data_IF_168940204997
#
_entry.id   IF_168940204997
#
_cell.length_a   1.000
_cell.length_b   1.000
_cell.length_c   1.000
_cell.angle_alpha   90.00
_cell.angle_beta   90.00
_cell.angle_gamma   90.00
#
_symmetry.space_group_name_H-M   'P 1'
#
loop_
_entity.id
_entity.type
_entity.pdbx_description
1 polymer ?
#
# COMPACT_ATOMS: atom_id res chain seq x y z
N UNK A 1 41.73 21.31 37.28
CA UNK A 1 40.39 21.25 37.33
C UNK A 1 39.50 22.74 36.76
N UNK A 2 38.46 22.03 36.02
CA UNK A 2 37.34 21.31 35.36
C UNK A 2 37.58 21.10 33.99
N UNK A 3 37.79 20.11 33.67
CA UNK A 3 36.90 19.91 31.72
C UNK A 3 35.55 19.79 32.07
N UNK A 4 35.34 20.26 30.76
CA UNK A 4 34.05 20.04 30.82
C UNK A 4 33.75 19.48 29.00
N UNK A 5 33.91 18.07 28.84
CA UNK A 5 33.95 17.91 27.44
C UNK A 5 32.59 18.13 26.55
N UNK A 6 32.47 19.22 25.97
CA UNK A 6 31.38 18.93 24.88
C UNK A 6 30.74 17.57 24.47
N UNK A 7 30.38 16.80 24.84
CA UNK A 7 29.71 15.81 24.11
C UNK A 7 28.71 15.74 22.76
N UNK A 8 29.78 15.46 21.97
CA UNK A 8 28.79 15.69 20.70
C UNK A 8 28.14 14.85 20.84
N UNK A 9 26.83 15.10 19.99
CA UNK A 9 25.17 14.35 19.89
C UNK A 9 25.62 13.16 19.25
N UNK A 10 24.90 12.00 19.80
CA UNK A 10 24.63 10.89 19.57
C UNK A 10 24.37 10.74 18.07
N UNK A 11 25.40 10.23 17.39
CA UNK A 11 25.25 9.32 15.54
C UNK A 11 24.38 8.80 15.61
N UNK A 12 23.42 8.98 14.79
CA UNK A 12 22.25 7.53 14.19
C UNK A 12 22.77 6.23 14.67
N UNK A 13 22.37 5.64 14.29
CA UNK A 13 22.72 3.54 14.30
C UNK A 13 23.05 3.73 12.59
N UNK A 14 24.49 4.50 12.46
CA UNK A 14 25.27 4.48 11.12
C UNK A 14 26.10 3.01 11.42
N UNK A 15 26.05 1.58 10.24
CA UNK A 15 26.39 0.73 10.40
C UNK A 15 27.67 1.83 9.84
N UNK A 16 28.94 2.06 11.00
CA UNK A 16 29.91 2.79 10.44
C UNK A 16 31.02 1.73 9.50
N UNK A 17 32.00 2.36 9.48
CA UNK A 17 33.06 1.32 8.78
C UNK A 17 33.29 0.00 9.58
N UNK A 18 33.07 -0.26 11.05
CA UNK A 18 33.70 -1.08 11.65
C UNK A 18 32.08 -1.83 12.01
N UNK A 19 30.99 -1.59 11.37
CA UNK A 19 29.64 -2.26 12.02
C UNK A 19 29.42 -3.66 11.89
N UNK A 20 29.68 -4.75 12.92
CA UNK A 20 29.07 -6.07 12.61
C UNK A 20 27.58 -6.01 13.10
N UNK A 21 26.40 -6.92 12.31
CA UNK A 21 25.47 -6.66 12.58
C UNK A 21 25.08 -7.77 14.75
N UNK A 22 24.22 -7.26 14.80
CA UNK A 22 23.57 -7.27 16.23
C UNK A 22 23.40 -8.61 16.07
N UNK A 23 23.08 -9.22 17.95
CA UNK A 23 22.81 -10.94 17.38
C UNK A 23 23.44 -11.41 17.87
N UNK A 24 23.17 -13.19 18.04
CA UNK A 24 24.03 -14.59 18.68
C UNK A 24 23.97 -15.09 16.98
N UNK A 25 25.07 -15.07 16.45
CA UNK A 25 25.44 -16.14 15.51
C UNK A 25 25.12 -17.42 15.66
N UNK A 26 25.44 -18.09 16.69
CA UNK A 26 24.83 -19.07 17.36
C UNK A 26 23.27 -19.62 16.45
N UNK A 27 22.25 -18.52 17.36
CA UNK A 27 21.42 -18.33 16.89
C UNK A 27 20.71 -17.99 15.80
N UNK A 28 21.08 -17.25 15.00
CA UNK A 28 21.35 -16.66 13.36
C UNK A 28 21.49 -17.89 12.64
N UNK A 29 22.47 -18.83 12.87
CA UNK A 29 23.22 -20.38 12.63
C UNK A 29 21.55 -21.62 13.12
N UNK A 30 21.16 -21.79 14.13
CA UNK A 30 20.12 -22.39 14.39
C UNK A 30 18.87 -21.89 13.49
N UNK A 31 18.51 -20.70 13.62
CA UNK A 31 17.53 -20.37 12.42
C UNK A 31 17.54 -20.37 10.85
N UNK A 32 18.71 -20.37 10.59
CA UNK A 32 19.31 -21.03 9.22
C UNK A 32 18.68 -22.22 9.14
N UNK A 33 19.57 -23.54 9.73
CA UNK A 33 18.65 -24.82 9.65
C UNK A 33 17.20 -24.77 9.86
N UNK A 34 16.42 -24.35 11.02
CA UNK A 34 15.15 -24.63 10.93
C UNK A 34 14.18 -23.74 9.82
N UNK A 35 14.02 -22.69 10.02
CA UNK A 35 13.19 -21.52 9.43
C UNK A 35 13.78 -21.29 8.44
N UNK A 36 15.14 -21.13 7.95
CA UNK A 36 15.50 -20.79 6.50
C UNK A 36 15.38 -22.06 5.48
N UNK A 37 14.94 -23.36 5.92
CA UNK A 37 14.30 -24.17 5.22
C UNK A 37 12.78 -23.96 4.54
N UNK A 38 12.33 -23.56 5.40
CA UNK A 38 10.61 -23.29 5.06
C UNK A 38 11.16 -21.86 3.69
N UNK A 39 11.46 -20.64 4.24
CA UNK A 39 11.77 -19.35 3.35
C UNK A 39 12.56 -19.67 1.85
N UNK A 40 13.12 -21.12 1.83
CA UNK A 40 14.05 -21.87 0.56
C UNK A 40 12.92 -22.05 -0.21
N UNK A 41 12.46 -23.31 0.82
CA UNK A 41 11.61 -24.12 -0.26
C UNK A 41 10.21 -22.92 -0.69
N UNK A 42 9.67 -21.76 -0.07
CA UNK A 42 8.28 -20.81 -0.23
C UNK A 42 9.11 -20.28 -1.38
N UNK A 43 10.37 -19.79 -1.70
CA UNK A 43 11.01 -18.68 -2.34
C UNK A 43 11.20 -19.75 -3.64
N UNK A 44 11.44 -20.96 -3.59
CA UNK A 44 11.52 -22.15 -4.93
C UNK A 44 10.16 -21.97 -5.33
N UNK A 45 9.39 -22.32 -4.56
CA UNK A 45 7.45 -22.54 -5.09
C UNK A 45 6.91 -21.43 -5.71
N UNK A 46 7.70 -20.07 -5.14
CA UNK A 46 6.60 -18.85 -5.78
C UNK A 46 8.08 -18.31 -6.57
N UNK A 47 8.80 -19.20 -7.28
CA UNK A 47 9.90 -18.86 -8.61
C UNK A 47 10.43 -17.63 -8.60
N UNK A 48 11.01 -17.11 -6.92
CA UNK A 48 11.99 -15.93 -6.30
C UNK A 48 13.65 -16.64 -6.54
N UNK A 49 13.94 -18.15 -6.50
CA UNK A 49 14.75 -18.19 -6.61
C UNK A 49 14.77 -19.84 -7.87
N UNK A 50 15.86 -19.79 -8.66
CA UNK A 50 15.42 -20.84 -9.23
C UNK A 50 15.93 -22.07 -8.99
N UNK A 51 15.32 -23.24 -9.64
CA UNK A 51 14.87 -24.36 -9.08
C UNK A 51 16.52 -25.02 -9.07
N UNK A 52 17.49 -24.54 -9.27
CA UNK A 52 19.25 -25.16 -9.49
C UNK A 52 19.60 -24.53 -8.10
N UNK A 53 18.78 -23.73 -7.68
CA UNK A 53 19.89 -23.37 -5.81
C UNK A 53 19.07 -24.24 -4.98
N UNK A 54 19.81 -25.67 -4.88
CA UNK A 54 19.18 -26.48 -3.95
C UNK A 54 19.24 -26.02 -2.47
N UNK A 55 18.44 -26.85 -1.60
CA UNK A 55 19.16 -26.29 -0.48
C UNK A 55 20.57 -26.69 0.16
N UNK A 56 21.47 -27.14 -0.18
CA UNK A 56 22.69 -26.94 0.34
C UNK A 56 23.48 -25.80 -0.34
N UNK A 57 23.16 -25.15 -1.50
CA UNK A 57 23.56 -23.82 -2.35
C UNK A 57 23.03 -22.97 -1.17
N UNK A 58 21.52 -23.10 -0.78
CA UNK A 58 21.37 -21.75 -0.12
C UNK A 58 22.09 -21.58 1.59
N UNK A 59 21.94 -22.82 1.82
CA UNK A 59 22.19 -23.07 3.02
C UNK A 59 24.04 -22.40 3.43
N UNK A 60 24.60 -23.38 2.78
CA UNK A 60 25.71 -23.07 2.60
C UNK A 60 26.36 -21.37 2.01
N UNK A 61 25.26 -20.67 1.20
CA UNK A 61 25.68 -19.79 0.98
C UNK A 61 25.08 -19.00 2.31
N UNK A 62 24.05 -19.47 2.97
CA UNK A 62 23.65 -18.32 4.30
C UNK A 62 24.49 -18.32 5.25
N UNK A 63 25.13 -19.43 5.47
CA UNK A 63 25.98 -19.76 7.06
C UNK A 63 27.13 -18.33 6.43
N UNK A 64 27.81 -18.58 4.90
CA UNK A 64 28.84 -17.69 4.71
C UNK A 64 28.95 -15.95 4.80
N UNK A 65 27.39 -15.78 4.60
CA UNK A 65 27.08 -14.39 4.83
C UNK A 65 26.44 -14.09 6.59
N UNK A 66 26.20 -14.76 7.18
CA UNK A 66 25.62 -14.57 8.33
C UNK A 66 27.38 -14.45 9.38
N UNK A 67 28.19 -15.56 8.87
CA UNK A 67 29.69 -15.51 9.36
C UNK A 67 30.27 -14.09 8.72
N UNK A 68 30.36 -13.61 7.88
CA UNK A 68 30.86 -12.23 6.86
C UNK A 68 30.46 -10.80 7.98
N UNK A 69 28.84 -11.20 7.95
CA UNK A 69 28.11 -9.96 8.83
C UNK A 69 28.36 -9.92 10.14
N UNK A 70 28.66 -11.00 11.17
CA UNK A 70 29.22 -11.29 12.34
C UNK A 70 30.29 -10.68 12.16
N UNK A 71 31.37 -10.88 11.58
CA UNK A 71 32.82 -10.89 11.05
C UNK A 71 33.23 -9.41 11.19
N UNK A 72 32.61 -8.84 10.26
CA UNK A 72 33.33 -7.40 10.35
C UNK A 72 31.71 -6.30 9.32
N UNK A 73 32.10 -5.52 9.13
CA UNK A 73 31.23 -4.46 7.20
C UNK A 73 30.90 -5.34 6.49
N UNK A 74 29.96 -4.67 5.70
CA UNK A 74 29.69 -4.89 4.56
C UNK A 74 30.97 -4.88 2.95
N UNK A 75 31.46 -6.13 2.88
CA UNK A 75 32.20 -5.68 1.67
C UNK A 75 32.19 -6.42 0.43
N UNK A 76 32.54 -6.17 -0.74
CA UNK A 76 32.41 -6.87 -1.53
C UNK A 76 33.13 -7.96 -2.03
N UNK A 77 34.26 -8.41 -1.38
CA UNK A 77 34.62 -10.01 -1.25
C UNK A 77 33.82 -10.89 -0.45
N UNK A 78 32.71 -10.29 0.56
CA UNK A 78 32.01 -11.02 0.92
C UNK A 78 31.03 -11.61 -0.07
N UNK A 79 30.43 -10.82 -1.06
CA UNK A 79 29.71 -11.31 -2.13
C UNK A 79 30.63 -12.19 -3.00
N UNK A 80 32.00 -11.68 -3.83
CA UNK A 80 32.57 -12.70 -4.34
C UNK A 80 32.83 -13.85 -3.85
N UNK A 81 33.54 -14.03 -2.72
CA UNK A 81 34.19 -15.25 -2.69
C UNK A 81 33.29 -16.12 -2.02
N UNK A 82 31.98 -16.07 -2.49
CA UNK A 82 30.54 -17.30 -2.06
C UNK A 82 31.14 -18.34 -2.06
N UNK A 83 30.95 -19.38 -1.40
CA UNK A 83 31.46 -20.77 -1.40
C UNK A 83 30.90 -21.92 -2.06
N UNK A 84 29.85 -21.28 -3.42
CA UNK A 84 29.24 -21.96 -4.47
C UNK A 84 29.38 -21.20 -6.17
N UNK A 85 30.66 -20.23 -6.13
CA UNK A 85 30.74 -19.27 -6.91
C UNK A 85 29.31 -18.56 -7.84
N UNK A 86 28.36 -18.29 -7.23
CA UNK A 86 27.02 -17.58 -7.60
C UNK A 86 26.76 -16.75 -8.04
N UNK A 87 26.75 -15.69 -9.02
CA UNK A 87 26.72 -14.48 -9.25
C UNK A 87 26.24 -13.53 -8.40
N UNK A 88 26.54 -12.40 -8.12
CA UNK A 88 26.29 -11.47 -7.05
C UNK A 88 24.72 -11.00 -6.72
N UNK A 89 23.45 -11.29 -7.88
CA UNK A 89 22.78 -11.55 -7.82
C UNK A 89 21.83 -12.42 -6.77
N UNK A 90 22.26 -14.01 -7.55
CA UNK A 90 21.41 -14.93 -6.85
C UNK A 90 22.00 -14.62 -5.06
N UNK A 91 23.48 -14.25 -4.83
CA UNK A 91 24.24 -14.06 -3.24
C UNK A 91 23.09 -12.87 -2.60
N UNK A 92 22.41 -11.74 -3.91
CA UNK A 92 21.46 -11.19 -3.26
C UNK A 92 20.07 -11.54 -2.48
N UNK A 93 19.61 -12.15 -3.40
CA UNK A 93 18.61 -12.80 -3.70
C UNK A 93 18.38 -13.74 -2.31
N UNK A 94 19.39 -14.97 -2.36
CA UNK A 94 19.23 -15.76 -1.19
C UNK A 94 19.89 -14.59 0.06
N UNK A 95 20.80 -13.65 0.43
CA UNK A 95 20.67 -13.01 1.56
C UNK A 95 19.44 -12.50 1.80
N UNK A 96 18.46 -11.85 0.85
CA UNK A 96 16.79 -11.35 1.14
C UNK A 96 16.15 -12.41 2.00
N UNK A 97 16.32 -13.38 2.08
CA UNK A 97 15.62 -14.59 2.57
C UNK A 97 15.96 -15.11 3.42
N UNK A 98 17.33 -14.70 4.03
CA UNK A 98 18.38 -14.92 5.20
C UNK A 98 17.80 -13.68 6.25
N UNK A 99 17.19 -14.69 7.78
CA UNK A 99 16.09 -13.48 8.51
C UNK A 99 15.87 -12.52 8.40
N UNK A 100 14.79 -12.25 7.41
CA UNK A 100 14.01 -11.25 6.40
C UNK A 100 13.29 -10.05 7.66
N UNK A 101 13.60 -10.30 8.72
CA UNK A 101 12.96 -9.74 9.46
C UNK A 101 14.13 -8.88 10.44
N UNK A 102 15.31 -9.48 10.18
CA UNK A 102 16.77 -8.60 11.11
C UNK A 102 16.69 -7.82 10.10
N UNK A 103 16.65 -6.25 10.68
CA UNK A 103 16.67 -5.01 9.70
C UNK A 103 18.36 -4.77 9.90
N UNK A 104 19.37 -4.94 11.09
CA UNK A 104 20.71 -5.08 10.42
C UNK A 104 21.49 -5.94 9.78
N UNK A 105 20.85 -7.11 9.16
CA UNK A 105 21.59 -7.95 7.93
C UNK A 105 20.98 -8.01 6.99
N UNK A 106 20.00 -7.68 6.92
CA UNK A 106 19.16 -6.99 5.57
C UNK A 106 19.44 -5.83 5.07
N UNK A 107 20.52 -4.84 5.89
CA UNK A 107 20.88 -3.75 5.39
C UNK A 107 22.55 -3.82 5.43
N UNK A 108 23.40 -4.68 6.23
CA UNK A 108 24.26 -5.30 5.74
C UNK A 108 24.54 -6.11 4.51
N UNK A 109 23.63 -6.97 4.11
CA UNK A 109 23.30 -7.50 2.67
C UNK A 109 23.02 -6.51 1.70
N UNK A 110 22.47 -5.73 2.15
CA UNK A 110 22.07 -4.57 1.01
C UNK A 110 23.33 -4.01 0.71
N UNK A 111 23.39 -3.55 1.86
CA UNK A 111 25.44 -2.80 1.20
C UNK A 111 26.21 -3.57 0.95
N UNK A 112 26.60 -4.63 1.08
CA UNK A 112 27.68 -5.43 0.84
C UNK A 112 27.30 -5.64 -1.21
N UNK A 113 26.14 -6.42 -1.53
CA UNK A 113 25.70 -6.78 -2.70
C UNK A 113 25.48 -5.47 -3.62
N UNK A 114 25.34 -3.93 -3.11
CA UNK A 114 25.03 -3.03 -3.96
C UNK A 114 27.09 -2.26 -4.18
N UNK A 115 28.07 -3.08 -3.20
CA UNK A 115 28.88 -2.90 -3.51
C UNK A 115 29.72 -3.49 -5.00
N UNK A 116 28.79 -5.18 -4.81
CA UNK A 116 28.97 -6.04 -5.94
C UNK A 116 28.20 -5.14 -7.09
N UNK A 117 27.67 -3.78 -7.02
CA UNK A 117 26.87 -3.70 -8.51
C UNK A 117 25.66 -4.10 -8.63
N UNK A 118 25.18 -4.82 -7.71
CA UNK A 118 23.75 -5.47 -8.20
C UNK A 118 22.55 -4.57 -7.71
N UNK A 119 21.94 -4.02 -9.02
CA UNK A 119 20.96 -3.00 -9.15
C UNK A 119 19.94 -3.38 -8.11
N UNK A 120 18.87 -3.98 -7.67
CA UNK A 120 18.04 -3.58 -6.24
C UNK A 120 18.55 -3.70 -5.53
N UNK A 121 19.81 -4.05 -4.82
CA UNK A 121 20.54 -3.40 -3.73
C UNK A 121 21.36 -2.09 -3.80
N UNK A 122 21.65 -1.57 -5.11
CA UNK A 122 21.75 0.00 -5.35
C UNK A 122 20.45 0.74 -4.70
N UNK A 123 19.22 0.32 -5.92
CA UNK A 123 17.69 0.91 -5.51
C UNK A 123 17.85 0.84 -4.20
N UNK A 124 17.42 0.02 -2.97
CA UNK A 124 17.28 -0.28 -1.47
C UNK A 124 18.27 0.71 -1.03
N UNK A 125 19.38 0.90 -1.03
CA UNK A 125 20.43 1.65 -0.61
C UNK A 125 19.52 3.54 -0.54
N UNK A 126 20.12 3.37 -1.53
CA UNK A 126 19.54 4.73 -2.84
C UNK A 126 18.44 5.65 -1.52
N UNK A 127 17.24 4.54 -1.73
CA UNK A 127 15.93 4.67 -1.41
C UNK A 127 15.92 4.76 0.23
N UNK A 128 16.96 3.92 1.34
CA UNK A 128 17.05 4.49 2.37
C UNK A 128 17.45 5.50 2.66
N UNK A 129 18.79 6.16 1.98
CA UNK A 129 19.52 7.31 2.26
C UNK A 129 18.85 8.28 2.18
N UNK A 130 17.97 8.08 0.82
CA UNK A 130 16.96 9.51 0.73
C UNK A 130 15.64 9.79 1.71
N UNK A 131 15.13 8.56 2.73
CA UNK A 131 14.19 8.19 3.47
C UNK A 131 15.01 9.28 4.53
N UNK A 132 15.87 8.37 5.13
CA UNK A 132 16.85 9.78 6.06
C UNK A 132 16.93 10.56 5.66
N UNK A 133 17.13 11.50 4.95
CA UNK A 133 17.15 12.86 5.22
C UNK A 133 16.38 13.23 5.28
N UNK A 134 14.59 12.96 4.92
CA UNK A 134 13.69 13.52 4.85
C UNK A 134 13.45 12.78 7.14
N UNK A 135 13.81 12.23 7.17
CA UNK A 135 13.13 11.91 8.52
C UNK A 135 14.01 12.52 9.77
N UNK A 136 15.53 13.01 9.25
CA UNK A 136 16.30 13.75 9.97
C UNK A 136 16.06 15.29 10.03
N UNK A 137 14.65 15.84 9.08
CA UNK A 137 14.25 17.17 8.71
C UNK A 137 12.98 17.20 9.89
N UNK A 138 12.74 16.02 10.10
CA UNK A 138 10.96 15.88 11.21
C UNK A 138 11.51 15.70 12.62
N UNK A 139 12.16 15.31 12.95
CA UNK A 139 12.63 15.23 14.44
C UNK A 139 13.30 16.10 14.91
N UNK A 140 13.58 16.86 14.70
CA UNK A 140 14.10 18.05 15.21
C UNK A 140 12.96 19.36 15.71
N UNK A 141 12.63 19.68 17.16
CA UNK A 141 12.24 20.68 17.31
C UNK A 141 12.80 21.82 17.81
N UNK A 142 12.84 22.76 17.39
CA UNK A 142 12.33 23.94 16.35
C UNK A 142 12.91 23.33 15.07
N UNK A 143 11.57 22.92 14.32
CA UNK A 143 12.39 22.97 12.94
C UNK A 143 13.72 23.13 12.19
N UNK A 144 14.31 22.34 11.88
CA UNK A 144 15.63 22.70 11.22
C UNK A 144 15.46 23.27 9.78
N UNK A 145 16.76 24.41 9.48
CA UNK A 145 16.59 24.58 8.18
C UNK A 145 16.38 23.57 7.06
N UNK A 146 15.72 23.49 5.99
CA UNK A 146 15.82 22.36 5.07
C UNK A 146 16.93 22.07 4.81
N UNK A 147 16.85 20.42 4.84
CA UNK A 147 17.89 19.50 4.63
C UNK A 147 18.84 19.85 3.49
N UNK A 148 20.23 19.92 3.59
CA UNK A 148 21.13 19.83 2.15
C UNK A 148 20.72 19.26 1.18
N UNK A 149 20.62 20.04 0.09
CA UNK A 149 20.71 19.08 -1.09
C UNK A 149 21.74 17.64 -1.18
N UNK A 150 20.98 16.50 -1.79
CA UNK A 150 22.12 15.40 -1.13
C UNK A 150 23.06 15.55 -2.20
N UNK A 151 24.10 15.05 -1.55
CA UNK A 151 25.66 15.00 -1.38
C UNK A 151 26.18 14.31 -3.06
N UNK A 152 26.94 14.45 -3.45
CA UNK A 152 27.72 13.46 -4.42
C UNK A 152 27.81 12.40 -3.51
N UNK A 153 27.64 11.63 -3.22
CA UNK A 153 27.82 10.15 -2.95
C UNK A 153 27.75 8.83 -3.89
N UNK A 154 28.61 8.24 -3.28
CA UNK A 154 28.55 7.12 -4.65
C UNK A 154 27.25 6.31 -4.98
N UNK A 155 26.66 6.26 -4.00
CA UNK A 155 25.85 5.38 -4.26
C UNK A 155 24.33 6.12 -4.73
N UNK A 156 23.97 7.24 -5.20
CA UNK A 156 23.55 8.03 -6.11
C UNK A 156 24.41 8.74 -7.25
N UNK A 157 25.67 8.70 -7.55
CA UNK A 157 26.31 8.70 -8.22
C UNK A 157 25.86 7.09 -9.34
N UNK A 158 25.65 5.86 -8.76
CA UNK A 158 25.47 4.49 -9.53
C UNK A 158 23.95 4.72 -9.94
N UNK A 159 23.08 5.33 -9.02
CA UNK A 159 22.01 5.49 -9.67
C UNK A 159 21.34 6.25 -10.71
N UNK A 160 22.50 7.79 -10.81
CA UNK A 160 22.65 8.52 -11.76
C UNK A 160 23.21 7.99 -13.04
N UNK A 161 24.29 6.98 -12.85
CA UNK A 161 24.79 6.24 -13.97
C UNK A 161 23.77 5.26 -14.72
N UNK A 162 22.95 4.83 -13.95
CA UNK A 162 21.73 3.60 -14.49
C UNK A 162 20.58 4.47 -14.93
N UNK A 163 20.21 5.56 -14.59
CA UNK A 163 19.35 6.36 -14.78
C UNK A 163 19.99 7.14 -16.09
N UNK A 164 20.67 7.25 -16.92
CA UNK A 164 21.63 8.35 -17.89
C UNK A 164 22.49 7.71 -19.11
N UNK A 165 22.56 6.26 -18.25
CA UNK A 165 23.31 5.06 -19.45
C UNK A 165 22.81 5.07 -20.34
N UNK A 166 23.02 4.18 -21.54
CA UNK A 166 23.23 4.48 -23.20
C UNK A 166 22.03 3.29 -22.90
N UNK A 167 21.46 2.39 -22.16
CA UNK A 167 20.32 1.04 -21.61
C UNK A 167 19.67 2.03 -20.40
N UNK A 168 19.01 3.12 -20.44
CA UNK A 168 18.51 3.50 -19.06
C UNK A 168 17.48 2.55 -18.49
N UNK A 169 18.05 2.46 -16.77
CA UNK A 169 16.94 1.46 -15.91
C UNK A 169 15.74 2.12 -15.62
N UNK A 170 14.42 1.80 -15.94
CA UNK A 170 13.64 2.45 -15.28
C UNK A 170 13.43 2.91 -13.90
N UNK A 171 13.87 2.27 -13.55
CA UNK A 171 13.62 1.85 -11.62
C UNK A 171 14.74 2.98 -11.10
N UNK A 172 16.21 3.27 -11.35
CA UNK A 172 17.36 3.95 -11.39
C UNK A 172 16.39 5.37 -11.92
N UNK A 173 15.83 5.55 -13.14
CA UNK A 173 14.90 7.04 -13.43
C UNK A 173 14.43 7.58 -12.44
N UNK A 174 13.53 6.71 -11.77
CA UNK A 174 12.23 7.70 -10.91
C UNK A 174 13.17 7.65 -9.65
N UNK A 175 14.69 7.06 -9.43
CA UNK A 175 15.11 7.08 -8.17
C UNK A 175 15.90 8.31 -8.09
N UNK A 176 16.70 8.57 -9.30
CA UNK A 176 17.35 10.17 -9.60
C UNK A 176 16.24 11.04 -10.10
N UNK A 177 15.44 10.80 -10.53
CA UNK A 177 14.22 11.92 -10.96
C UNK A 177 14.01 13.02 -8.77
N UNK A 178 13.72 12.08 -8.29
CA UNK A 178 13.49 12.30 -6.96
C UNK A 178 15.04 12.94 -6.58
N UNK A 179 15.89 12.01 -6.57
CA UNK A 179 17.51 13.18 -6.09
C UNK A 179 17.43 14.54 -6.76
N UNK A 180 17.11 14.36 -8.22
CA UNK A 180 16.92 15.99 -8.56
C UNK A 180 16.26 17.03 -7.95
N UNK A 181 14.83 16.46 -7.76
CA UNK A 181 13.97 17.49 -7.10
C UNK A 181 14.43 17.82 -5.54
N UNK A 182 14.98 16.94 -4.79
CA UNK A 182 15.77 17.07 -3.45
C UNK A 182 16.78 17.96 -3.58
N UNK A 183 17.74 18.11 -5.24
CA UNK A 183 18.87 19.35 -5.51
C UNK A 183 18.27 20.11 -5.85
N UNK A 184 16.62 20.54 -5.96
CA UNK A 184 15.82 21.35 -6.32
C UNK A 184 16.12 21.61 -7.71
N UNK A 185 16.07 20.52 -8.58
CA UNK A 185 16.18 20.63 -10.18
C UNK A 185 14.90 20.11 -10.85
N UNK A 186 13.60 20.65 -10.62
CA UNK A 186 12.82 20.23 -10.93
C UNK A 186 12.17 20.32 -12.15
N UNK A 187 13.07 21.17 -13.05
CA UNK A 187 12.77 20.74 -14.79
C UNK A 187 13.44 19.45 -15.33
N UNK A 188 14.39 19.37 -14.95
CA UNK A 188 15.37 17.76 -14.83
C UNK A 188 14.45 16.33 -14.21
N UNK A 189 13.71 17.05 -13.41
CA UNK A 189 13.23 16.30 -12.95
C UNK A 189 11.80 15.37 -13.24
N UNK A 190 10.77 16.48 -13.64
CA UNK A 190 9.98 16.25 -14.51
C UNK A 190 10.06 16.09 -15.82
N UNK A 191 11.23 16.26 -16.58
CA UNK A 191 11.82 15.62 -18.02
C UNK A 191 12.12 14.17 -17.82
N UNK A 192 12.73 14.01 -17.01
CA UNK A 192 13.01 12.14 -16.59
C UNK A 192 11.70 11.47 -16.19
N UNK A 193 10.67 11.97 -15.49
CA UNK A 193 9.94 11.78 -14.99
C UNK A 193 8.64 11.26 -16.67
N UNK A 194 8.38 12.07 -17.22
CA UNK A 194 7.57 12.44 -18.33
C UNK A 194 8.41 11.01 -19.49
N UNK A 195 9.59 11.05 -19.57
CA UNK A 195 10.57 9.93 -20.37
C UNK A 195 10.65 8.78 -19.60
N UNK A 196 10.48 8.57 -18.60
CA UNK A 196 10.07 7.03 -17.94
C UNK A 196 8.69 6.71 -18.23
N UNK A 197 7.92 7.67 -18.46
CA UNK A 197 6.25 7.57 -18.46
C UNK A 197 6.46 6.77 -19.85
N UNK A 198 6.70 7.06 -20.56
CA UNK A 198 6.90 6.56 -22.17
C UNK A 198 7.65 4.93 -22.40
N UNK A 199 8.77 4.72 -21.44
CA UNK A 199 9.31 3.71 -21.19
C UNK A 199 8.31 2.46 -20.51
N UNK A 200 7.37 2.57 -19.31
CA UNK A 200 7.13 1.69 -18.38
C UNK A 200 5.70 1.55 -19.50
N UNK A 201 4.97 0.16 -18.85
CA UNK A 201 4.10 -0.56 -19.51
C UNK A 201 3.16 -1.20 -18.34
N UNK A 202 1.99 -1.45 -18.28
CA UNK A 202 1.05 -2.05 -17.56
C UNK A 202 1.28 -3.15 -17.31
N UNK A 203 1.98 -4.30 -16.29
CA UNK A 203 2.58 -5.55 -16.90
C UNK A 203 0.90 -6.56 -16.35
N UNK A 204 0.99 -7.35 -17.52
CA UNK A 204 -0.25 -8.17 -17.46
C UNK A 204 -0.17 -9.30 -16.50
N UNK A 205 1.19 -9.39 -15.77
CA UNK A 205 1.37 -10.73 -14.49
C UNK A 205 2.22 -9.74 -13.81
N UNK A 206 1.88 -10.58 -12.72
CA UNK A 206 2.77 -10.00 -11.32
C UNK A 206 4.56 -10.71 -11.92
N UNK A 207 5.11 -10.09 -12.01
CA UNK A 207 6.97 -10.67 -12.60
C UNK A 207 7.29 -11.16 -11.30
N UNK A 208 7.71 -12.31 -10.94
CA UNK A 208 8.38 -12.96 -9.39
C UNK A 208 9.38 -12.31 -9.59
N UNK A 209 10.15 -12.08 -8.37
CA UNK A 209 11.34 -11.38 -7.93
C UNK A 209 11.64 -9.79 -7.39
N UNK A 210 12.56 -9.91 -6.75
CA UNK A 210 13.01 -8.22 -6.71
C UNK A 210 13.38 -7.32 -7.85
N UNK A 211 13.19 -7.51 -8.62
CA UNK A 211 13.51 -6.44 -10.15
C UNK A 211 12.75 -5.93 -10.36
N UNK A 212 11.37 -6.39 -10.15
CA UNK A 212 10.05 -6.16 -11.21
C UNK A 212 9.36 -4.90 -10.92
N UNK A 213 9.19 -4.56 -10.12
CA UNK A 213 8.67 -3.26 -9.55
C UNK A 213 9.11 -2.04 -9.51
N UNK A 214 8.64 -0.99 -10.14
CA UNK A 214 9.19 0.53 -9.68
C UNK A 214 8.65 0.78 -8.44
N UNK A 215 9.11 0.05 -7.68
CA UNK A 215 8.28 0.36 -6.60
C UNK A 215 9.57 -0.27 -5.10
N UNK A 216 10.15 0.46 -4.85
CA UNK A 216 11.31 0.47 -3.64
C UNK A 216 10.88 1.17 -2.47
N UNK A 217 10.32 0.23 -1.54
CA UNK A 217 10.08 0.41 0.22
C UNK A 217 11.21 0.94 0.57
N UNK A 218 11.72 1.76 1.40
CA UNK A 218 10.75 2.92 2.10
C UNK A 218 10.15 3.84 0.79
N UNK A 219 10.57 4.13 -0.32
CA UNK A 219 10.09 5.40 -1.51
C UNK A 219 8.92 5.16 -1.78
N UNK A 220 7.82 6.13 -2.24
CA UNK A 220 6.98 6.36 -2.66
C UNK A 220 6.83 5.95 -3.68
N UNK A 221 5.64 5.72 -4.60
CA UNK A 221 5.25 4.84 -6.04
C UNK A 221 5.87 5.79 -7.09
N UNK A 222 6.30 5.57 -8.19
CA UNK A 222 6.28 6.26 -9.24
C UNK A 222 5.55 7.18 -9.70
N UNK A 223 3.78 7.04 -9.53
CA UNK A 223 2.87 8.28 -9.58
C UNK A 223 2.79 8.94 -8.61
N UNK A 224 2.58 8.73 -7.27
CA UNK A 224 3.35 9.66 -6.22
C UNK A 224 4.42 10.74 -6.15
N UNK A 225 5.48 9.85 -6.71
CA UNK A 225 6.61 11.02 -7.08
C UNK A 225 6.43 11.96 -8.03
N UNK A 226 5.56 11.54 -9.10
CA UNK A 226 5.36 12.10 -10.29
C UNK A 226 4.20 13.34 -10.07
N UNK A 227 3.31 13.17 -9.29
CA UNK A 227 2.19 14.06 -8.72
C UNK A 227 3.30 14.78 -7.51
N UNK A 228 3.85 14.55 -6.90
CA UNK A 228 4.70 15.67 -5.83
C UNK A 228 5.87 16.17 -6.74
N UNK A 229 6.25 16.01 -7.77
CA UNK A 229 7.03 17.33 -8.91
C UNK A 229 6.11 18.00 -9.58
N UNK A 230 5.42 17.50 -9.84
CA UNK A 230 4.12 18.27 -10.57
C UNK A 230 4.13 19.56 -9.53
N UNK A 231 3.21 19.42 -8.67
CA UNK A 231 2.75 20.32 -7.31
C UNK A 231 3.83 21.27 -7.53
N UNK A 232 5.06 20.83 -7.36
CA UNK A 232 6.49 21.37 -7.08
C UNK A 232 6.87 22.61 -8.54
N UNK A 233 6.45 21.63 -9.55
CA UNK A 233 6.41 22.69 -10.95
C UNK A 233 5.51 23.81 -10.66
N UNK A 234 4.01 23.52 -10.91
CA UNK A 234 3.05 24.53 -10.53
C UNK A 234 3.48 25.70 -9.40
N UNK A 235 3.90 24.86 -8.61
CA UNK A 235 3.61 26.15 -7.50
C UNK A 235 4.87 26.85 -7.66
N UNK A 236 6.30 26.50 -8.29
CA UNK A 236 7.20 27.54 -9.54
C UNK A 236 6.60 28.11 -10.83
N UNK A 237 5.45 27.86 -10.80
CA UNK A 237 4.60 28.46 -12.17
C UNK A 237 5.18 27.83 -13.64
N UNK A 238 5.86 26.72 -13.58
CA UNK A 238 6.51 25.86 -14.89
C UNK A 238 5.51 25.36 -15.62
N UNK A 239 5.49 25.18 -16.73
CA UNK A 239 4.87 24.36 -17.54
C UNK A 239 5.01 23.04 -17.55
N UNK A 240 4.12 22.23 -17.30
CA UNK A 240 4.36 20.88 -17.23
C UNK A 240 2.94 19.93 -18.60
N UNK A 241 4.15 18.62 -19.17
CA UNK A 241 3.26 18.19 -20.06
C UNK A 241 1.80 17.77 -19.99
N UNK A 242 1.84 17.29 -18.44
CA UNK A 242 0.40 16.26 -18.53
C UNK A 242 0.20 17.21 -17.16
N UNK A 243 -1.37 17.34 -16.81
CA UNK A 243 -2.28 17.56 -16.25
C UNK A 243 -2.32 17.10 -14.48
N UNK A 244 -2.87 17.34 -13.40
CA UNK A 244 -2.57 16.73 -12.35
C UNK A 244 -3.73 15.39 -12.62
N UNK A 245 -5.24 16.09 -13.25
CA UNK A 245 -6.24 15.07 -13.56
C UNK A 245 -5.79 13.80 -14.72
N UNK A 246 -4.53 14.36 -15.79
CA UNK A 246 -4.12 13.63 -16.56
C UNK A 246 -3.58 12.54 -16.25
N UNK A 247 -2.47 12.84 -15.01
CA UNK A 247 -1.38 11.73 -14.34
C UNK A 247 -2.18 10.59 -13.30
N UNK A 248 -3.39 11.17 -12.62
CA UNK A 248 -4.27 10.56 -12.05
C UNK A 248 -4.80 9.52 -12.80
N UNK A 249 -5.77 9.82 -13.96
CA UNK A 249 -6.49 9.12 -14.83
C UNK A 249 -5.67 8.36 -15.36
N UNK A 250 -3.94 8.01 -15.95
CA UNK A 250 -3.61 7.32 -16.54
C UNK A 250 -2.87 6.03 -15.24
N UNK A 251 -2.64 6.93 -14.37
CA UNK A 251 -1.98 6.20 -12.95
C UNK A 251 -3.50 4.68 -12.18
N UNK A 252 -4.51 5.44 -12.88
CA UNK A 252 -6.01 4.35 -12.70
C UNK A 252 -6.48 3.84 -13.65
N UNK A 253 -6.41 4.47 -15.08
CA UNK A 253 -7.10 4.01 -16.57
C UNK A 253 -6.50 2.92 -17.02
N UNK A 254 -4.86 3.33 -17.20
CA UNK A 254 -3.80 2.68 -18.55
C UNK A 254 -3.24 1.76 -17.25
N UNK A 255 -2.81 1.94 -15.88
CA UNK A 255 -2.11 1.13 -15.08
C UNK A 255 -2.60 0.40 -14.16
N UNK A 256 -4.44 0.75 -14.16
CA UNK A 256 -5.42 0.27 -13.48
C UNK A 256 -5.01 -0.26 -11.59
N UNK A 257 -3.92 0.92 -11.14
CA UNK A 257 -3.45 0.85 -9.56
C UNK A 257 -4.19 1.23 -8.99
N UNK A 258 -4.92 0.43 -7.58
CA UNK A 258 -5.93 0.11 -7.01
C UNK A 258 -6.03 1.50 -6.09
N UNK A 259 -4.84 2.19 -5.83
CA UNK A 259 -4.73 3.36 -5.11
C UNK A 259 -5.33 4.72 -5.60
N UNK A 260 -5.08 4.55 -7.41
CA UNK A 260 -5.35 5.92 -7.71
C UNK A 260 -6.60 5.41 -8.65
N UNK A 261 -7.44 4.31 -8.37
CA UNK A 261 -8.47 4.51 -8.97
C UNK A 261 -9.57 5.21 -7.69
N UNK A 262 -9.24 4.90 -7.01
CA UNK A 262 -9.74 5.94 -5.39
C UNK A 262 -9.47 7.11 -5.94
N UNK A 263 -8.27 7.40 -5.92
CA UNK A 263 -7.91 8.98 -5.87
C UNK A 263 -8.41 9.79 -6.92
N UNK A 264 -8.75 9.23 -8.46
CA UNK A 264 -9.28 9.51 -9.25
C UNK A 264 -10.95 9.64 -9.24
N UNK A 265 -11.21 8.54 -8.71
CA UNK A 265 -12.39 8.24 -8.51
C UNK A 265 -12.98 9.51 -7.49
N UNK A 266 -12.25 9.83 -6.15
CA UNK A 266 -12.88 11.29 -5.60
C UNK A 266 -12.75 12.82 -6.57
N UNK A 267 -11.51 12.76 -7.49
CA UNK A 267 -11.89 13.72 -8.38
C UNK A 267 -13.37 13.71 -9.37
N UNK A 268 -13.28 12.59 -10.12
CA UNK A 268 -14.57 12.42 -10.65
C UNK A 268 -15.63 12.61 -9.71
N UNK A 269 -16.07 12.50 -8.39
CA UNK A 269 -16.89 12.82 -7.66
C UNK A 269 -17.06 14.27 -7.10
N UNK A 270 -15.93 15.40 -7.18
CA UNK A 270 -16.15 16.34 -6.82
C UNK A 270 -16.72 17.32 -8.38
N UNK A 271 -16.30 16.39 -9.38
CA UNK A 271 -17.13 16.99 -10.75
C UNK A 271 -18.39 16.53 -10.89
N UNK A 272 -19.09 16.12 -10.03
CA UNK A 272 -20.09 15.50 -10.15
C UNK A 272 -20.71 14.11 -11.23
N UNK A 273 -19.19 14.00 -11.58
CA UNK A 273 -19.31 12.60 -12.66
C UNK A 273 -19.47 11.10 -11.42
N UNK A 274 -20.96 10.72 -11.09
CA UNK A 274 -21.34 10.16 -10.28
C UNK A 274 -21.14 8.46 -11.14
N UNK A 275 -21.42 8.19 -12.03
CA UNK A 275 -21.23 6.95 -12.94
C UNK A 275 -19.92 6.39 -13.10
N UNK A 276 -18.75 7.87 -13.53
CA UNK A 276 -17.43 7.17 -13.69
C UNK A 276 -17.24 7.20 -11.62
N UNK A 277 -17.26 7.51 -11.08
CA UNK A 277 -17.26 7.85 -9.53
C UNK A 277 -17.13 5.96 -9.26
N UNK A 278 -18.60 5.43 -9.33
CA UNK A 278 -18.83 4.64 -9.62
C UNK A 278 -18.16 3.55 -10.12
N UNK A 279 -17.92 3.17 -11.07
CA UNK A 279 -17.15 2.41 -12.32
C UNK A 279 -15.82 2.60 -11.48
N UNK A 280 -15.09 3.21 -11.16
CA UNK A 280 -13.66 3.48 -10.98
C UNK A 280 -13.79 2.40 -9.47
N UNK A 281 -14.39 3.15 -8.24
CA UNK A 281 -14.78 2.19 -6.96
C UNK A 281 -14.91 1.22 -6.79
N UNK A 282 -15.34 0.36 -7.73
CA UNK A 282 -15.76 -0.65 -8.18
C UNK A 282 -14.58 -1.69 -8.36
N UNK A 283 -14.00 -1.01 -9.43
CA UNK A 283 -12.49 -1.65 -9.65
C UNK A 283 -11.59 -1.66 -9.04
N UNK A 284 -11.46 -0.71 -8.30
CA UNK A 284 -10.68 -0.62 -6.61
C UNK A 284 -11.02 -1.63 -5.85
N UNK A 285 -12.41 -1.54 -5.69
CA UNK A 285 -12.86 -3.04 -5.08
C UNK A 285 -12.66 -4.02 -5.54
N UNK A 286 -12.74 -4.72 -6.84
CA UNK A 286 -12.46 -5.86 -7.45
C UNK A 286 -10.95 -6.25 -7.31
N UNK A 287 -10.15 -5.36 -7.12
CA UNK A 287 -8.87 -5.12 -6.84
C UNK A 287 -8.22 -5.41 -5.66
N UNK A 288 -9.66 -5.81 -4.49
CA UNK A 288 -9.42 -6.03 -2.92
C UNK A 288 -9.00 -4.96 -2.21
N UNK A 289 -9.13 -3.23 -2.59
CA UNK A 289 -8.98 -2.14 -2.05
C UNK A 289 -9.87 -1.85 -1.05
N UNK A 290 -9.03 -2.10 0.45
CA UNK A 290 -10.33 -2.05 1.36
C UNK A 290 -10.71 -0.67 1.77
N UNK A 291 -10.32 0.54 1.60
CA UNK A 291 -10.89 1.91 1.77
C UNK A 291 -12.13 2.02 0.62
N UNK A 292 -11.83 1.48 -0.14
CA UNK A 292 -12.74 1.74 -1.46
C UNK A 292 -14.13 0.57 -1.38
N UNK A 293 -13.79 -0.41 -0.43
CA UNK A 293 -14.95 -1.16 0.03
C UNK A 293 -16.18 -0.43 0.42
N UNK A 294 -15.55 0.30 1.77
CA UNK A 294 -16.36 1.37 2.70
C UNK A 294 -16.92 2.51 2.14
N UNK A 295 -15.73 2.99 1.36
CA UNK A 295 -16.65 3.84 0.23
C UNK A 295 -17.88 3.39 -0.85
N UNK A 296 -17.72 2.84 -1.44
CA UNK A 296 -18.54 2.10 -2.04
C UNK A 296 -19.87 2.15 -1.87
N UNK A 297 -19.82 0.65 -0.24
CA UNK A 297 -21.20 0.31 0.64
C UNK A 297 -21.74 1.82 1.11
N UNK A 298 -20.90 3.03 1.33
CA UNK A 298 -21.65 4.30 1.95
C UNK A 298 -22.36 4.35 0.86
N UNK A 299 -21.93 4.48 0.03
CA UNK A 299 -22.21 5.22 -1.77
C UNK A 299 -23.75 4.79 -2.12
N UNK A 300 -23.75 3.03 -1.98
CA UNK A 300 -24.82 2.68 -2.31
C UNK A 300 -25.64 2.44 -1.08
N UNK A 301 -25.38 2.38 -0.40
CA UNK A 301 -26.54 2.76 0.87
C UNK A 301 -26.92 4.09 1.04
N UNK A 302 -26.52 5.34 0.62
CA UNK A 302 -27.34 6.27 0.76
C UNK A 302 -27.64 6.94 -0.69
N UNK A 303 -27.29 5.74 -1.62
CA UNK A 303 -28.52 5.47 -2.88
C UNK A 303 -30.02 5.22 -2.86
N UNK A 304 -29.87 3.69 -1.91
CA UNK A 304 -31.11 3.17 -1.51
C UNK A 304 -31.59 4.14 -0.52
N UNK A 305 -31.10 4.75 0.49
CA UNK A 305 -31.75 6.26 0.98
C UNK A 305 -32.54 7.41 0.62
N UNK A 306 -32.76 7.27 -0.70
CA UNK A 306 -32.68 7.89 -1.87
C UNK A 306 -32.04 9.71 -1.74
N UNK A 307 -30.49 9.28 -1.20
CA UNK A 307 -29.92 10.94 -1.09
C UNK A 307 -28.47 10.92 -2.33
N UNK A 308 -28.72 10.04 -3.02
CA UNK A 308 -27.53 10.24 -4.30
C UNK A 308 -28.69 9.28 -5.52
N UNK A 309 -28.14 10.31 -6.73
CA UNK A 309 -28.80 9.69 -8.05
C UNK A 309 -28.41 8.09 -8.05
N UNK A 310 -29.45 7.44 -8.41
CA UNK A 310 -28.64 5.63 -9.35
C UNK A 310 -28.41 6.13 -10.44
N UNK A 311 -27.24 5.32 -11.22
CA UNK A 311 -27.26 4.91 -12.54
C UNK A 311 -27.68 5.65 -13.10
N UNK A 312 -27.46 6.18 -14.03
CA UNK A 312 -28.48 7.04 -15.33
C UNK A 312 -28.97 8.00 -14.97
N UNK A 313 -29.82 8.13 -13.83
CA UNK A 313 -30.47 9.25 -13.50
C UNK A 313 -29.68 11.10 -13.44
N UNK A 314 -30.22 11.87 -13.62
CA UNK A 314 -29.53 13.29 -13.65
C UNK A 314 -30.01 13.66 -12.13
N UNK A 315 -28.71 14.48 -11.24
CA UNK A 315 -28.74 14.93 -10.27
C UNK A 315 -29.64 16.11 -9.54
N UNK A 316 -30.36 16.64 -10.78
CA UNK A 316 -31.34 17.29 -11.05
C UNK A 316 -33.12 16.85 -10.77
N UNK A 317 -32.94 15.63 -10.92
CA UNK A 317 -34.23 14.58 -10.87
C UNK A 317 -35.13 14.66 -9.63
N UNK A 318 -36.06 14.47 -8.66
CA UNK A 318 -36.35 14.05 -7.32
C UNK A 318 -36.57 12.88 -7.20
N UNK A 319 -35.16 13.02 -5.78
CA UNK A 319 -34.76 11.62 -5.57
C UNK A 319 -36.35 10.76 -5.14
N UNK A 320 -35.90 9.16 -5.45
CA UNK A 320 -36.78 8.41 -5.03
C UNK A 320 -37.42 8.32 -3.81
N UNK A 321 -38.18 7.87 -3.22
CA UNK A 321 -38.55 7.37 -1.96
C UNK A 321 -37.41 6.94 -1.68
N UNK A 322 -36.80 6.77 0.00
CA UNK A 322 -36.39 5.50 0.31
C UNK A 322 -36.81 4.26 0.72
N UNK A 323 -36.17 3.48 0.34
CA UNK A 323 -36.79 1.89 0.54
C UNK A 323 -36.78 1.92 1.79
N UNK A 324 -38.02 1.15 2.70
CA UNK A 324 -38.94 0.89 3.50
C UNK A 324 -38.28 -0.54 3.99
N UNK A 325 -37.38 -0.86 4.48
CA UNK A 325 -36.37 -2.05 4.82
C UNK A 325 -37.63 -3.25 5.37
N UNK A 326 -38.94 -2.38 5.97
CA UNK A 326 -39.92 -3.43 6.33
C UNK A 326 -40.95 -3.98 5.25
N UNK A 327 -41.23 -3.13 4.21
CA UNK A 327 -42.17 -3.10 3.32
C UNK A 327 -41.35 -4.17 1.80
N UNK A 328 -40.14 -4.25 1.71
CA UNK A 328 -39.39 -4.95 0.21
C UNK A 328 -39.13 -6.13 0.84
N UNK A 329 -39.62 -7.05 2.24
CA UNK A 329 -39.12 -8.17 2.28
C UNK A 329 -38.78 -9.63 1.20
N UNK A 330 -39.66 -9.55 0.31
CA UNK A 330 -39.77 -10.19 -0.99
C UNK A 330 -38.68 -9.79 -2.09
N UNK A 331 -38.26 -8.81 -2.32
CA UNK A 331 -37.44 -8.16 -3.33
C UNK A 331 -35.58 -8.30 -2.59
N UNK A 332 -35.60 -8.42 -1.25
CA UNK A 332 -34.25 -8.56 -0.65
C UNK A 332 -33.96 -10.21 -0.31
N UNK A 333 -35.28 -11.11 -0.72
CA UNK A 333 -35.02 -12.45 -0.60
C UNK A 333 -34.75 -13.05 -1.90
N UNK A 334 -35.54 -12.10 -2.96
CA UNK A 334 -35.00 -12.19 -4.47
C UNK A 334 -33.32 -12.27 -4.58
N UNK A 335 -32.74 -10.85 -3.93
CA UNK A 335 -31.38 -10.40 -4.29
C UNK A 335 -30.85 -11.48 -3.14
N UNK A 336 -30.81 -12.06 -2.34
CA UNK A 336 -30.01 -12.91 -1.30
C UNK A 336 -29.51 -14.45 -2.14
N UNK A 337 -30.98 -14.98 -2.69
CA UNK A 337 -30.72 -16.31 -3.56
C UNK A 337 -29.39 -16.00 -4.79
N UNK A 338 -28.74 -14.39 -4.92
CA UNK A 338 -28.17 -14.19 -6.49
C UNK A 338 -26.53 -14.04 -5.28
N UNK A 339 -25.73 -14.93 -6.14
CA UNK A 339 -24.22 -14.45 -5.63
C UNK A 339 -23.65 -13.71 -5.94
N UNK A 340 -23.19 -12.79 -4.57
CA UNK A 340 -22.59 -12.02 -5.03
C UNK A 340 -21.96 -10.79 -6.17
N UNK A 341 -21.11 -12.03 -7.14
CA UNK A 341 -20.24 -12.26 -7.84
C UNK A 341 -21.37 -12.08 -9.16
N UNK A 342 -22.07 -12.84 -9.39
CA UNK A 342 -23.15 -12.03 -10.23
C UNK A 342 -23.91 -11.11 -10.62
N UNK A 343 -24.44 -10.32 -9.08
CA UNK A 343 -25.38 -8.99 -9.03
C UNK A 343 -24.14 -8.39 -9.20
N UNK A 344 -23.21 -8.20 -9.04
CA UNK A 344 -21.84 -7.55 -9.26
C UNK A 344 -21.13 -6.93 -10.78
N UNK A 345 -21.27 -8.41 -11.37
CA UNK A 345 -21.03 -8.18 -12.77
C UNK A 345 -22.65 -7.66 -14.16
N UNK A 346 -23.37 -8.35 -13.08
CA UNK A 346 -24.50 -7.67 -13.50
C UNK A 346 -24.62 -5.99 -13.58
N UNK A 347 -24.58 -5.52 -12.50
CA UNK A 347 -23.98 -4.36 -12.06
C UNK A 347 -22.95 -3.80 -12.95
N UNK A 348 -22.11 -4.20 -13.93
CA UNK A 348 -20.75 -3.94 -14.25
C UNK A 348 -21.10 -3.94 -15.80
N UNK A 349 -21.93 -4.69 -16.42
CA UNK A 349 -22.15 -4.84 -17.94
C UNK A 349 -23.51 -5.06 -18.71
N UNK A 350 -24.12 -4.70 -17.51
CA UNK A 350 -26.21 -4.50 -18.43
C UNK A 350 -25.81 -3.06 -18.06
N UNK A 351 -25.22 -2.21 -19.53
CA UNK A 351 -25.76 -0.56 -19.41
C UNK A 351 -26.94 -0.37 -19.54
N UNK A 352 -27.94 -1.41 -19.82
CA UNK A 352 -29.40 -0.95 -19.97
C UNK A 352 -29.92 -1.11 -19.17
N UNK A 353 -30.13 -1.47 -17.58
CA UNK A 353 -30.83 -2.01 -16.62
C UNK A 353 -30.66 -1.06 -15.62
N UNK A 354 -31.19 -0.38 -15.20
CA UNK A 354 -31.47 0.65 -13.66
C UNK A 354 -30.94 -0.26 -12.63
N UNK A 355 -30.44 -0.37 -11.55
CA UNK A 355 -30.90 -1.39 -10.29
C UNK A 355 -31.72 -0.88 -9.79
N UNK A 356 -32.97 -1.76 -9.19
CA UNK A 356 -33.59 -1.05 -8.18
C UNK A 356 -32.53 -0.74 -6.65
N UNK A 357 -33.83 0.04 -6.43
CA UNK A 357 -32.96 0.71 -4.54
C UNK A 357 -32.91 -0.32 -3.81
N UNK A 358 -34.00 -1.50 -3.84
CA UNK A 358 -33.32 -2.91 -3.10
C UNK A 358 -32.39 -3.35 -3.56
N UNK A 359 -32.21 -3.97 -4.72
CA UNK A 359 -30.14 -4.07 -5.03
C UNK A 359 -29.40 -3.19 -4.24
N UNK A 360 -29.48 -2.17 -4.74
CA UNK A 360 -28.34 -0.99 -3.89
C UNK A 360 -28.45 -1.48 -2.63
N UNK A 361 -29.31 -1.58 -1.69
CA UNK A 361 -29.39 -1.76 -0.65
C UNK A 361 -28.74 -3.10 -0.07
N UNK A 362 -29.01 -4.09 -1.09
CA UNK A 362 -28.15 -5.51 -0.56
C UNK A 362 -26.60 -5.47 -1.01
N UNK A 363 -26.28 -4.72 -1.91
CA UNK A 363 -25.16 -4.62 -2.22
C UNK A 363 -24.50 -4.30 -1.20
N UNK A 364 -24.97 -2.68 -0.65
CA UNK A 364 -24.34 -1.89 0.47
C UNK A 364 -23.80 -2.84 1.55
N UNK A 365 -25.00 -3.30 2.04
CA UNK A 365 -24.77 -4.60 3.01
C UNK A 365 -23.78 -5.53 3.01
N UNK A 366 -23.29 -6.37 1.95
CA UNK A 366 -22.50 -7.06 1.37
C UNK A 366 -21.09 -6.39 1.31
N UNK A 367 -21.26 -4.95 1.08
CA UNK A 367 -19.93 -4.67 0.92
C UNK A 367 -19.68 -4.12 2.07
N UNK A 368 -20.31 -4.02 3.50
CA UNK A 368 -20.06 -3.59 5.05
C UNK A 368 -19.58 -4.51 5.56
N UNK A 369 -20.33 -5.26 5.24
CA UNK A 369 -19.82 -6.87 5.55
C UNK A 369 -18.34 -7.66 5.34
N UNK A 370 -17.98 -7.11 4.17
CA UNK A 370 -16.80 -7.25 3.55
C UNK A 370 -15.76 -5.91 3.77
N UNK A 371 -16.16 -4.81 3.89
CA UNK A 371 -15.23 -4.02 5.12
C UNK A 371 -15.32 -4.33 6.44
N UNK A 372 -15.97 -5.14 7.13
CA UNK A 372 -15.70 -5.60 8.53
C UNK A 372 -14.67 -6.98 8.74
N UNK A 373 -15.22 -7.68 7.45
CA UNK A 373 -13.91 -8.41 7.54
C UNK A 373 -12.76 -7.58 7.55
N UNK A 374 -12.57 -6.79 6.57
CA UNK A 374 -10.81 -6.03 6.26
C UNK A 374 -10.66 -5.31 8.03
N UNK A 375 -11.77 -4.59 8.58
CA UNK A 375 -11.31 -4.38 10.02
C UNK A 375 -11.90 -2.87 10.11
N UNK A 376 -13.05 -2.80 9.57
CA UNK A 376 -13.49 -1.33 9.58
C UNK A 376 -14.45 -1.25 10.75
N UNK A 377 -14.51 -0.80 12.15
CA UNK A 377 -15.69 -1.04 13.26
C UNK A 377 -16.80 -0.56 13.00
N UNK A 378 -16.91 0.46 11.74
CA UNK A 378 -18.02 1.29 12.00
C UNK A 378 -18.72 0.62 10.89
N UNK A 379 -18.13 0.14 9.84
CA UNK A 379 -18.79 -0.87 8.75
C UNK A 379 -19.59 -1.94 9.38
N UNK A 380 -19.09 -2.27 10.89
CA UNK A 380 -19.93 -3.73 11.57
C UNK A 380 -21.27 -3.00 12.11
N UNK A 381 -21.28 -1.60 12.92
CA UNK A 381 -22.15 -1.32 13.17
C UNK A 381 -23.24 -1.23 12.04
N UNK A 382 -23.01 -0.37 10.62
CA UNK A 382 -23.87 -0.37 9.81
C UNK A 382 -24.65 -1.86 8.98
N UNK A 383 -23.67 -2.36 9.06
CA UNK A 383 -24.05 -4.07 8.76
C UNK A 383 -25.39 -4.82 9.48
N UNK A 384 -24.63 -4.54 10.75
CA UNK A 384 -25.58 -4.98 11.81
C UNK A 384 -27.21 -4.44 12.50
N UNK A 385 -26.82 -3.13 12.08
CA UNK A 385 -28.41 -2.29 12.48
C UNK A 385 -29.01 -2.50 11.08
N UNK A 386 -28.22 -2.92 9.57
CA UNK A 386 -28.95 -3.40 8.10
C UNK A 386 -29.91 -4.85 8.81
N UNK A 387 -29.14 -5.53 8.99
CA UNK A 387 -29.80 -6.77 9.28
C UNK A 387 -30.62 -6.39 10.44
N UNK A 388 -30.72 -5.72 11.65
CA UNK A 388 -31.79 -5.29 12.45
C UNK A 388 -32.80 -4.83 12.03
N UNK A 389 -32.88 -3.83 11.06
CA UNK A 389 -34.15 -3.44 10.19
C UNK A 389 -34.86 -4.90 9.25
N UNK A 390 -33.80 -5.46 8.98
CA UNK A 390 -34.23 -7.13 7.75
C UNK A 390 -34.83 -7.79 8.92
N UNK A 391 -34.95 -7.63 10.50
CA UNK A 391 -35.51 -8.83 11.16
C UNK A 391 -34.70 -9.87 11.45
N UNK A 392 -33.18 -9.77 10.83
CA UNK A 392 -31.87 -10.56 11.73
C UNK A 392 -31.35 -10.30 12.60
N UNK A 393 -32.37 -10.53 13.81
CA UNK A 393 -31.80 -9.67 15.03
C UNK A 393 -30.41 -10.23 16.13
N UNK A 394 -30.50 -11.86 15.48
CA UNK A 394 -29.31 -12.59 16.00
C UNK A 394 -27.91 -12.26 15.15
N UNK A 395 -27.93 -12.45 13.92
CA UNK A 395 -26.95 -12.51 12.80
C UNK A 395 -26.51 -10.96 13.15
N UNK A 396 -27.25 -9.40 13.38
CA UNK A 396 -26.23 -8.30 13.18
C UNK A 396 -26.24 -8.65 15.17
N UNK A 397 -26.77 -9.06 15.93
CA UNK A 397 -25.86 -8.89 17.80
C UNK A 397 -24.58 -9.33 17.44
N UNK A 398 -24.92 -10.90 16.51
CA UNK A 398 -23.48 -11.61 16.78
C UNK A 398 -22.42 -10.83 15.88
N UNK A 399 -22.79 -10.15 14.79
CA UNK A 399 -21.21 -9.49 14.34
C UNK A 399 -20.99 -8.41 15.46
N UNK A 400 -21.62 -7.56 16.14
CA UNK A 400 -21.64 -6.98 17.45
C UNK A 400 -20.94 -7.38 18.40
N UNK A 401 -21.10 -8.21 18.76
CA UNK A 401 -19.79 -9.37 20.11
C UNK A 401 -19.34 -9.93 19.67
N UNK A 402 -18.89 -9.98 18.23
CA UNK A 402 -17.70 -10.96 17.72
C UNK A 402 -16.32 -9.61 17.38
N UNK A 403 -17.18 -8.35 16.91
CA UNK A 403 -16.19 -7.31 16.88
C UNK A 403 -15.47 -6.45 18.52
N UNK A 404 -16.67 -6.72 19.32
CA UNK A 404 -16.16 -6.43 20.76
C UNK A 404 -15.02 -7.47 21.00
N UNK A 405 -15.31 -8.59 20.52
CA UNK A 405 -14.03 -9.42 21.23
C UNK A 405 -12.89 -9.30 19.91
N UNK A 406 -12.94 -9.17 18.75
CA UNK A 406 -11.59 -9.36 17.86
C UNK A 406 -10.75 -8.28 18.51
N UNK A 407 -9.65 -8.16 18.25
CA UNK A 407 -7.87 -7.70 18.48
C UNK A 407 -8.01 -6.87 17.61
N UNK A 408 -8.10 -6.93 16.54
CA UNK A 408 -8.15 -6.30 14.99
C UNK A 408 -8.99 -4.76 14.85
N UNK A 409 -9.81 -4.56 16.02
CA UNK A 409 -10.40 -3.67 15.86
C UNK A 409 -9.59 -2.43 17.22
N UNK A 410 -8.41 -2.42 17.66
CA UNK A 410 -7.38 -1.68 18.70
C UNK A 410 -7.33 -0.30 18.08
N UNK A 411 -7.95 0.51 17.84
CA UNK A 411 -7.46 1.55 17.38
C UNK A 411 -8.54 2.96 17.91
N UNK A 412 -7.57 4.18 17.75
CA UNK A 412 -8.80 5.53 18.23
C UNK A 412 -9.87 5.53 17.96
N UNK A 413 -10.26 4.87 16.66
CA UNK A 413 -11.77 5.14 16.07
C UNK A 413 -12.82 4.30 17.00
N UNK A 414 -11.87 2.68 17.24
CA UNK A 414 -12.81 2.09 18.38
C UNK A 414 -13.17 2.63 19.61
N UNK A 415 -12.96 3.55 19.98
CA UNK A 415 -13.17 4.23 21.81
C UNK A 415 -14.72 5.07 21.31
N UNK A 416 -14.95 5.50 20.30
CA UNK A 416 -16.55 6.08 20.25
C UNK A 416 -17.17 5.26 19.60
N UNK A 417 -16.87 4.22 18.89
CA UNK A 417 -17.56 3.39 18.47
C UNK A 417 -18.08 2.03 19.45
N UNK A 418 -17.24 2.13 20.15
CA UNK A 418 -17.27 0.98 21.72
C UNK A 418 -18.77 1.52 22.41
N UNK A 419 -18.83 2.90 22.66
CA UNK A 419 -19.55 3.95 23.21
C UNK A 419 -20.90 3.28 22.47
N UNK A 420 -20.78 3.80 21.15
CA UNK A 420 -22.26 3.85 20.31
C UNK A 420 -22.78 2.06 20.30
N UNK A 421 -21.71 1.61 19.96
CA UNK A 421 -22.12 -0.06 19.77
C UNK A 421 -22.49 -0.86 21.46
N UNK A 422 -22.26 -0.38 22.78
CA UNK A 422 -22.58 -0.42 23.85
C UNK A 422 -24.56 0.34 23.88
N UNK A 423 -24.55 1.12 23.99
CA UNK A 423 -25.87 2.03 23.60
C UNK A 423 -27.30 0.66 22.99
N UNK A 424 -26.52 0.58 21.88
CA UNK A 424 -27.18 -0.38 20.49
C UNK A 424 -27.63 -1.61 20.84
N UNK A 425 -26.72 -2.24 22.04
CA UNK A 425 -26.67 -3.55 22.41
C UNK A 425 -28.17 -3.68 23.42
N UNK A 426 -27.52 -2.85 24.40
CA UNK A 426 -28.70 -2.55 25.45
C UNK A 426 -30.39 -2.60 25.02
N UNK A 427 -30.84 -1.84 23.37
CA UNK A 427 -32.15 -1.56 23.37
C UNK A 427 -31.58 -2.57 21.88
N UNK A 428 -31.31 -3.50 21.86
CA UNK A 428 -31.23 -4.57 20.90
C UNK A 428 -32.79 -5.09 20.50
N UNK A 429 -33.16 -5.80 21.23
CA UNK A 429 -34.39 -6.36 21.13
C UNK A 429 -35.68 -5.32 21.19
N UNK A 430 -35.49 -4.31 21.31
CA UNK A 430 -36.56 -2.63 21.32
C UNK A 430 -36.54 -2.78 19.76
N UNK A 431 -37.83 -3.03 19.35
CA UNK A 431 -38.12 -3.20 17.69
C UNK A 431 -38.69 -1.61 17.46
N UNK A 432 -38.95 -0.77 18.84
CA UNK A 432 -40.08 0.22 18.26
C UNK A 432 -38.60 1.19 18.37
N UNK A 433 -36.98 1.06 19.06
CA UNK A 433 -36.04 1.38 19.22
C UNK A 433 -35.39 1.81 17.97
N UNK A 434 -35.54 3.02 17.41
CA UNK A 434 -34.53 3.35 15.68
C UNK A 434 -33.81 3.78 15.97
N UNK A 435 -32.19 3.13 16.09
CA UNK A 435 -30.65 3.63 16.31
C UNK A 435 -30.54 4.57 14.61
N UNK A 436 -30.13 5.89 15.39
CA UNK A 436 -29.63 6.35 13.91
C UNK A 436 -27.96 6.41 14.08
N UNK A 437 -27.63 5.86 13.49
CA UNK A 437 -26.40 5.71 12.79
C UNK A 437 -25.65 6.74 12.54
N UNK A 438 -24.41 7.03 13.48
CA UNK A 438 -23.64 8.45 13.04
C UNK A 438 -23.41 8.54 11.78
N UNK A 439 -23.35 10.09 11.68
CA UNK A 439 -23.40 10.44 9.68
C UNK A 439 -21.71 10.17 9.74
N UNK A 440 -20.62 10.65 10.89
CA UNK A 440 -19.91 10.08 10.77
C UNK A 440 -18.67 8.89 10.03
N UNK A 441 -20.03 7.87 10.15
CA UNK A 441 -19.48 6.39 9.80
C UNK A 441 -19.78 6.10 8.04
N UNK A 442 -20.42 7.25 7.70
CA UNK A 442 -20.39 7.07 5.97
C UNK A 442 -19.52 8.16 5.47
N UNK A 443 -18.73 7.64 4.95
CA UNK A 443 -17.68 8.20 3.58
C UNK A 443 -17.22 7.99 2.88
N UNK A 444 -17.17 8.87 1.92
CA UNK A 444 -17.17 8.63 0.38
C UNK A 444 -16.17 8.86 -0.21
#
# INVERSE_FOLDING_TARGET
MRDARVSSPPHPAEIGPESRITGDLTVHKKWLATGGMDNWADAVLNRDLTTDITWPIFEATGLHLLECAHGGPPTLAAVENNPRNLTPLEVFKIGKLILPHHQPFQHWVSSATALAKVRPAIYIQAANYLKEMRAHSKSQSPPPPPPPPPRDVPILQAVEALATGPFPDPRAMHLHARVLCHRQQYREAMALLDELLELIYPAKKLEPGFETGLYFPPIDSFWDTYIWVQGLMLDHKYQTKHTPEEIYRRAADEFKQPEYLVRYAGHLREQGRWDQYEKYMHMAVMAGHRRATRRLACYYYLIAQGRYPRRGQSATTNFPRPVDPAQEGLGLLQERHRPWWQRLRDELWAESRRPSLTHYRAMARELFELAAAYGSPESVVVAAVMAREEGRLAEGEQMIRTMLRATQFQGSEWAQVKVDVQSLLEKWEDLQFKFKIPEEYFVL
#
